data_IF_985337760086
#
_entry.id   IF_985337760086
#
_cell.length_a   1.000
_cell.length_b   1.000
_cell.length_c   1.000
_cell.angle_alpha   90.00
_cell.angle_beta   90.00
_cell.angle_gamma   90.00
#
_symmetry.space_group_name_H-M   'P 1'
#
loop_
_entity.id
_entity.type
_entity.pdbx_description
1 polymer ?
#
# COMPACT_ATOMS: atom_id res chain seq x y z
N UNK A 1 2.02 -5.35 28.57
CA UNK A 1 2.53 -6.38 28.02
C UNK A 1 3.62 -5.80 26.72
N UNK A 2 4.64 -5.72 26.46
CA UNK A 2 4.98 -5.62 24.97
C UNK A 2 5.53 -6.54 24.90
N UNK A 3 4.75 -7.26 23.35
CA UNK A 3 5.34 -8.85 22.89
C UNK A 3 6.59 -7.69 21.51
N UNK A 4 7.44 -8.46 22.27
CA UNK A 4 8.80 -8.17 21.54
C UNK A 4 8.63 -8.89 20.42
N UNK A 5 7.97 -7.99 18.92
CA UNK A 5 8.41 -9.34 17.94
C UNK A 5 9.77 -9.54 17.66
N UNK A 6 9.61 -10.94 17.15
CA UNK A 6 11.07 -11.37 16.91
C UNK A 6 11.75 -10.77 15.92
N UNK A 7 12.37 -10.53 15.33
CA UNK A 7 13.65 -9.88 14.30
C UNK A 7 13.14 -11.28 13.69
N UNK A 8 11.80 -11.03 12.22
CA UNK A 8 11.89 -11.42 11.29
C UNK A 8 12.78 -11.44 10.50
N UNK A 9 13.30 -11.84 9.39
CA UNK A 9 14.37 -11.78 8.05
C UNK A 9 13.79 -12.12 6.59
N UNK A 10 14.07 -11.20 5.95
CA UNK A 10 13.31 -12.00 4.68
C UNK A 10 15.04 -13.08 4.21
N UNK A 11 14.76 -14.15 4.18
CA UNK A 11 15.54 -15.45 4.27
C UNK A 11 15.30 -16.34 3.56
N UNK A 12 14.35 -16.37 3.01
CA UNK A 12 13.52 -17.36 1.77
C UNK A 12 13.97 -16.99 0.12
N UNK A 13 14.33 -17.78 -0.66
CA UNK A 13 14.59 -17.64 -2.00
C UNK A 13 13.06 -17.61 -2.78
N UNK A 14 12.92 -16.84 -3.21
CA UNK A 14 11.57 -16.63 -3.77
C UNK A 14 11.92 -16.80 -5.58
N UNK A 15 11.11 -18.00 -6.36
CA UNK A 15 11.32 -18.50 -7.11
C UNK A 15 11.26 -17.45 -8.16
N UNK A 16 12.34 -17.57 -9.38
CA UNK A 16 12.38 -16.27 -10.24
C UNK A 16 11.44 -15.69 -11.07
N UNK A 17 10.82 -17.36 -11.57
CA UNK A 17 10.00 -16.56 -12.28
C UNK A 17 8.69 -15.58 -11.79
N UNK A 18 8.39 -16.11 -10.00
CA UNK A 18 7.29 -14.90 -9.50
C UNK A 18 8.12 -13.99 -8.95
N UNK A 19 9.32 -13.88 -8.93
CA UNK A 19 9.68 -12.53 -8.67
C UNK A 19 9.87 -11.62 -9.83
N UNK A 20 9.82 -12.00 -11.00
CA UNK A 20 9.71 -11.26 -11.85
C UNK A 20 8.45 -10.75 -12.46
N UNK A 21 7.43 -12.05 -12.16
CA UNK A 21 5.80 -11.26 -12.29
C UNK A 21 5.51 -10.49 -11.23
N UNK A 22 5.55 -10.49 -10.27
CA UNK A 22 5.08 -9.44 -9.13
C UNK A 22 6.00 -8.22 -9.50
N UNK A 23 7.28 -8.17 -10.07
CA UNK A 23 7.88 -7.00 -10.67
C UNK A 23 7.12 -6.36 -11.61
N UNK A 24 6.74 -6.98 -12.60
CA UNK A 24 6.41 -6.55 -13.44
C UNK A 24 4.88 -6.05 -13.12
N UNK A 25 4.15 -6.79 -12.51
CA UNK A 25 3.06 -6.86 -11.96
C UNK A 25 2.88 -5.09 -11.24
N UNK A 26 3.77 -5.04 -10.38
CA UNK A 26 4.07 -3.68 -9.58
C UNK A 26 4.70 -2.41 -10.20
N UNK A 27 5.17 -2.79 -11.82
CA UNK A 27 5.61 -1.30 -13.13
C UNK A 27 4.15 -1.43 -13.87
N UNK A 28 3.18 -2.46 -13.73
CA UNK A 28 2.47 -2.26 -14.42
C UNK A 28 1.20 -1.24 -14.00
N UNK A 29 1.81 -0.85 -12.53
CA UNK A 29 0.67 0.04 -11.52
C UNK A 29 1.28 1.44 -11.52
N UNK A 30 2.25 1.29 -12.40
CA UNK A 30 3.13 2.91 -12.58
C UNK A 30 4.46 3.02 -11.40
N UNK A 31 4.44 1.58 -10.52
CA UNK A 31 5.88 2.03 -9.54
C UNK A 31 7.05 1.43 -10.50
N UNK A 32 8.24 2.32 -9.68
CA UNK A 32 9.70 1.92 -10.31
C UNK A 32 10.49 1.03 -9.66
N UNK A 33 10.17 -0.20 -9.71
CA UNK A 33 11.21 -1.06 -9.31
C UNK A 33 12.71 -1.13 -9.48
N UNK A 34 12.89 -0.67 -8.22
CA UNK A 34 14.78 -0.61 -8.60
C UNK A 34 15.59 -1.92 -8.72
N UNK A 35 14.90 -2.85 -7.84
CA UNK A 35 15.52 -4.05 -7.88
C UNK A 35 14.72 -5.65 -7.97
N UNK A 36 15.13 -6.30 -7.96
CA UNK A 36 14.51 -7.59 -8.56
C UNK A 36 14.98 -9.23 -8.10
N UNK A 37 15.69 -9.45 -6.84
CA UNK A 37 16.74 -10.49 -6.67
C UNK A 37 15.84 -11.75 -6.35
N UNK A 38 16.25 -13.17 -6.38
CA UNK A 38 15.83 -14.09 -5.97
C UNK A 38 15.24 -13.76 -3.88
N UNK A 39 15.25 -13.00 -3.52
CA UNK A 39 15.22 -12.99 -2.36
C UNK A 39 13.86 -11.61 -2.29
N UNK A 40 13.68 -10.68 -2.97
CA UNK A 40 12.79 -9.64 -2.86
C UNK A 40 12.92 -8.67 -3.98
N UNK A 41 11.91 -8.03 -4.31
CA UNK A 41 11.52 -6.71 -5.04
C UNK A 41 11.78 -5.63 -4.30
N UNK A 42 12.32 -4.79 -5.00
CA UNK A 42 12.51 -3.12 -4.42
C UNK A 42 11.94 -2.18 -4.57
N UNK A 43 10.75 -1.51 -4.36
CA UNK A 43 10.50 -0.78 -5.04
C UNK A 43 10.81 0.87 -4.83
N UNK A 44 11.36 1.70 -5.88
CA UNK A 44 11.28 3.31 -5.38
C UNK A 44 10.10 4.01 -4.56
N UNK A 45 10.19 4.41 -3.24
CA UNK A 45 9.05 5.03 -3.20
C UNK A 45 9.34 6.92 -3.53
N UNK A 46 8.16 7.29 -3.61
CA UNK A 46 8.52 8.58 -4.48
C UNK A 46 7.57 9.30 -3.22
N UNK A 47 7.71 11.23 -3.21
CA UNK A 47 7.09 11.83 -1.69
C UNK A 47 5.98 11.65 -1.48
N UNK A 48 4.94 11.15 -2.23
CA UNK A 48 3.62 10.78 -1.78
C UNK A 48 3.61 9.70 -1.20
N UNK A 49 4.49 8.59 -1.73
CA UNK A 49 4.36 6.85 -1.21
C UNK A 49 4.85 7.29 0.33
N UNK A 50 6.25 7.82 0.04
CA UNK A 50 7.29 7.99 1.46
C UNK A 50 6.23 8.81 2.63
N UNK A 51 5.39 9.63 1.86
CA UNK A 51 4.35 10.42 3.21
C UNK A 51 3.43 9.40 3.78
N UNK A 52 3.26 8.39 2.75
CA UNK A 52 1.85 7.48 3.18
C UNK A 52 2.24 6.30 4.01
N UNK A 53 3.23 5.61 3.53
CA UNK A 53 3.87 4.69 4.23
C UNK A 53 4.65 4.86 6.02
N UNK A 54 5.20 6.50 5.90
CA UNK A 54 5.93 6.99 7.08
C UNK A 54 6.81 7.25 7.18
N UNK A 55 7.47 7.03 5.54
CA UNK A 55 8.88 6.81 5.79
C UNK A 55 9.88 8.00 6.81
N UNK A 56 10.54 7.76 8.22
CA UNK A 56 10.64 8.53 8.13
C UNK A 56 12.18 8.04 8.28
N UNK A 57 13.03 7.00 7.75
CA UNK A 57 14.07 6.46 7.12
C UNK A 57 14.14 5.62 6.11
N UNK A 58 14.22 5.93 4.82
CA UNK A 58 14.00 4.80 3.94
C UNK A 58 12.91 5.41 3.09
N UNK A 59 14.11 5.55 1.20
CA UNK A 59 13.50 5.54 0.15
C UNK A 59 13.16 4.63 -0.65
N UNK A 60 12.60 3.28 0.00
CA UNK A 60 12.52 2.29 -0.68
C UNK A 60 11.53 1.34 0.30
N UNK A 61 10.29 0.42 -0.85
CA UNK A 61 9.70 -0.65 -0.24
C UNK A 61 10.33 -1.81 -0.63
N UNK A 62 10.83 -2.83 0.33
CA UNK A 62 11.45 -4.33 -0.04
C UNK A 62 9.91 -5.11 0.26
N UNK A 63 10.19 -5.66 -0.46
CA UNK A 63 8.70 -6.60 -0.30
C UNK A 63 9.77 -8.06 -0.76
N UNK A 64 9.61 -9.28 -0.14
CA UNK A 64 10.28 -10.77 -0.06
C UNK A 64 9.28 -11.32 0.86
N UNK A 65 9.48 -13.11 1.12
CA UNK A 65 9.08 -13.71 1.84
C UNK A 65 10.09 -13.74 2.98
N UNK A 66 9.23 -14.15 4.03
CA UNK A 66 9.39 -14.06 5.40
C UNK A 66 9.59 -15.28 6.22
N UNK A 67 9.87 -15.68 7.06
CA UNK A 67 9.79 -17.02 7.97
C UNK A 67 9.69 -18.25 7.49
N UNK A 68 10.65 -18.89 7.93
CA UNK A 68 10.50 -20.57 6.87
C UNK A 68 9.61 -21.24 7.10
N UNK A 69 8.79 -21.66 6.45
CA UNK A 69 7.63 -22.40 5.80
C UNK A 69 8.54 -23.88 6.44
N UNK A 70 8.28 -25.24 7.40
CA UNK A 70 8.74 -26.12 7.61
C UNK A 70 7.77 -26.83 6.56
N UNK A 71 8.94 -27.43 5.83
CA UNK A 71 8.63 -28.24 4.40
C UNK A 71 8.30 -27.46 3.04
N UNK A 72 8.86 -26.61 2.47
CA UNK A 72 9.01 -26.11 1.31
C UNK A 72 7.60 -25.36 0.63
N UNK A 73 6.76 -25.46 2.05
CA UNK A 73 5.69 -23.89 1.33
C UNK A 73 6.13 -22.54 1.32
N UNK A 74 5.48 -21.76 0.06
CA UNK A 74 5.84 -20.46 0.33
C UNK A 74 5.49 -19.82 1.49
N UNK A 75 6.90 -19.30 1.75
CA UNK A 75 6.92 -18.18 3.10
C UNK A 75 5.84 -17.34 2.82
N UNK A 76 5.41 -16.55 4.33
CA UNK A 76 4.47 -15.60 4.26
C UNK A 76 4.99 -14.50 3.47
N UNK A 77 4.36 -13.76 2.77
CA UNK A 77 4.77 -12.31 2.09
C UNK A 77 4.61 -11.19 3.17
N UNK A 78 6.04 -10.40 3.37
CA UNK A 78 6.23 -9.04 4.57
C UNK A 78 6.59 -8.45 3.30
N UNK A 79 6.62 -6.86 4.08
CA UNK A 79 7.43 -5.70 3.69
C UNK A 79 7.79 -4.69 4.71
N UNK A 80 8.85 -4.35 4.30
CA UNK A 80 9.42 -3.23 5.02
C UNK A 80 10.06 -1.95 4.45
N UNK A 81 10.89 -1.04 5.40
CA UNK A 81 11.70 -0.12 4.65
C UNK A 81 13.11 -0.09 4.79
N UNK A 82 13.61 0.51 3.66
CA UNK A 82 14.77 0.26 3.42
C UNK A 82 15.36 1.61 3.01
N UNK A 83 16.83 2.05 3.44
CA UNK A 83 17.65 3.15 2.92
C UNK A 83 18.85 2.68 1.96
N UNK A 84 18.90 1.34 1.67
CA UNK A 84 19.97 0.51 0.86
C UNK A 84 19.43 -0.79 -0.12
N UNK A 85 17.72 -0.87 0.40
CA UNK A 85 17.33 -1.78 -0.29
C UNK A 85 17.72 -3.23 0.10
N UNK A 86 18.94 -3.56 0.94
CA UNK A 86 19.58 -4.93 1.92
C UNK A 86 19.20 -4.94 2.81
N UNK A 87 19.04 -4.09 4.13
CA UNK A 87 18.52 -4.18 5.56
C UNK A 87 17.25 -3.48 5.13
N UNK A 88 16.55 -4.40 6.03
CA UNK A 88 15.13 -3.92 6.47
C UNK A 88 14.71 -4.05 8.20
N UNK A 89 14.73 -3.12 8.59
CA UNK A 89 15.06 -3.44 10.54
C UNK A 89 13.87 -3.61 11.04
N UNK A 90 12.26 -3.48 9.90
CA UNK A 90 11.22 -3.62 10.66
C UNK A 90 10.11 -4.20 9.47
N UNK A 91 10.02 -5.92 9.33
CA UNK A 91 9.07 -6.19 8.82
C UNK A 91 7.65 -6.31 8.85
N UNK A 92 6.62 -5.64 8.19
CA UNK A 92 5.29 -5.90 8.70
C UNK A 92 4.45 -7.02 7.64
N UNK A 93 3.50 -7.54 7.63
CA UNK A 93 2.84 -8.41 6.72
C UNK A 93 2.04 -7.55 5.56
N UNK A 94 2.45 -8.41 4.21
CA UNK A 94 1.92 -7.77 3.31
C UNK A 94 0.57 -8.96 2.56
N UNK A 95 0.76 -10.49 2.95
CA UNK A 95 0.21 -11.22 2.65
C UNK A 95 -0.03 -11.22 1.78
N UNK A 96 -1.18 -12.02 1.25
CA UNK A 96 -1.20 -12.73 -0.29
C UNK A 96 -0.39 -14.01 -1.11
N UNK A 97 -1.38 -14.65 -1.80
CA UNK A 97 -0.79 -15.57 -2.25
C UNK A 97 0.13 -15.59 -4.20
N UNK A 98 -0.74 -14.84 -4.66
CA UNK A 98 -0.19 -14.35 -6.21
C UNK A 98 0.45 -13.06 -6.21
N UNK A 99 1.46 -13.14 -7.22
CA UNK A 99 2.29 -11.76 -7.48
C UNK A 99 0.89 -10.45 -7.98
N UNK A 100 -0.16 -10.94 -8.44
CA UNK A 100 -1.07 -10.04 -8.55
C UNK A 100 -1.94 -9.58 -7.46
N UNK A 101 -2.08 -10.47 -6.57
CA UNK A 101 -2.71 -10.08 -5.42
C UNK A 101 -1.58 -9.09 -4.47
N UNK A 102 -0.28 -9.20 -4.52
CA UNK A 102 0.46 -8.92 -3.77
C UNK A 102 1.11 -7.46 -4.66
N UNK A 103 1.22 -7.24 -5.85
CA UNK A 103 0.55 -6.36 -6.58
C UNK A 103 -0.06 -5.19 -5.76
N UNK A 104 -1.40 -5.32 -6.19
CA UNK A 104 -2.58 -4.72 -5.51
C UNK A 104 -2.56 -4.10 -4.20
N UNK A 105 -1.79 -5.17 -3.15
CA UNK A 105 -1.40 -4.76 -1.89
C UNK A 105 -0.56 -3.58 -1.66
N UNK A 106 0.36 -4.16 -2.75
CA UNK A 106 2.03 -3.19 -2.22
C UNK A 106 1.33 -1.63 -2.68
N UNK A 107 0.41 -1.57 -4.47
CA UNK A 107 -0.36 -0.75 -4.49
C UNK A 107 -1.15 0.30 -3.44
N UNK A 108 -1.56 -0.72 -3.00
CA UNK A 108 -2.58 0.06 -2.02
C UNK A 108 -1.88 0.47 -0.52
N UNK A 109 -0.81 -0.22 -0.39
CA UNK A 109 0.34 0.60 1.35
C UNK A 109 0.88 1.56 0.56
N UNK A 110 1.20 1.65 -0.80
CA UNK A 110 2.01 3.16 -0.94
C UNK A 110 1.21 4.49 -1.28
N UNK A 111 -0.17 4.18 -1.52
CA UNK A 111 -1.34 5.04 -2.12
C UNK A 111 -1.67 5.22 -0.64
N UNK A 112 -1.92 4.25 0.31
CA UNK A 112 -2.53 4.88 1.72
C UNK A 112 -2.25 4.34 3.13
N UNK A 113 -0.65 3.79 2.94
CA UNK A 113 0.09 3.52 3.97
C UNK A 113 -0.88 1.89 4.97
N UNK A 114 -1.93 1.23 4.55
CA UNK A 114 -1.98 -0.02 4.56
C UNK A 114 -1.67 -0.62 3.15
N UNK A 115 -1.76 -2.16 3.55
CA UNK A 115 -2.24 -3.32 2.41
C UNK A 115 -3.42 -3.97 2.62
N UNK A 116 -4.06 -4.19 3.67
CA UNK A 116 -5.69 -4.16 3.36
C UNK A 116 -6.25 -2.71 2.85
N UNK A 117 -7.42 -3.73 2.31
CA UNK A 117 -8.56 -2.75 2.02
C UNK A 117 -9.37 -2.22 2.91
N UNK A 118 -10.22 -0.94 3.47
CA UNK A 118 -10.88 -0.25 4.06
C UNK A 118 -12.27 -0.05 3.49
N UNK A 119 -13.29 -0.38 4.16
CA UNK A 119 -14.39 0.47 3.61
C UNK A 119 -14.55 1.38 4.04
N UNK A 120 -14.54 2.57 2.92
CA UNK A 120 -14.43 4.27 3.06
C UNK A 120 -16.05 4.48 2.89
N UNK A 121 -16.13 5.50 3.99
CA UNK A 121 -16.71 6.25 3.80
C UNK A 121 -16.62 7.71 2.88
N UNK A 122 -17.60 8.17 1.98
CA UNK A 122 -17.21 9.43 1.55
C UNK A 122 -18.65 9.54 0.28
N UNK A 123 -18.53 10.60 0.34
CA UNK A 123 -19.32 11.39 -1.02
C UNK A 123 -18.90 11.58 -2.29
N UNK A 124 -19.83 11.31 -3.33
CA UNK A 124 -19.14 11.36 -4.75
C UNK A 124 -19.77 13.14 -4.82
N UNK A 125 -19.08 13.87 -5.00
CA UNK A 125 -19.69 15.09 -5.48
C UNK A 125 -20.13 15.32 -6.63
N UNK A 126 -21.59 15.92 -7.12
CA UNK A 126 -22.82 15.63 -8.03
C UNK A 126 -21.92 17.21 -9.41
N UNK A 127 -21.02 17.51 -8.92
CA UNK A 127 -20.25 18.66 -9.37
C UNK A 127 -18.79 19.04 -9.39
N UNK A 128 -18.54 19.66 -10.10
CA UNK A 128 -17.18 19.75 -9.80
C UNK A 128 -16.25 20.30 -8.56
N UNK A 129 -15.47 19.78 -7.66
CA UNK A 129 -15.22 20.60 -6.50
C UNK A 129 -14.71 21.92 -7.21
N UNK A 130 -15.51 23.04 -6.13
CA UNK A 130 -14.62 24.56 -6.05
C UNK A 130 -13.41 24.77 -5.50
N UNK A 131 -12.14 25.81 -5.85
CA UNK A 131 -11.55 26.17 -4.80
C UNK A 131 -11.83 26.78 -3.35
N UNK A 132 -13.32 26.79 -3.07
CA UNK A 132 -13.86 26.59 -1.93
C UNK A 132 -13.58 25.90 -0.76
N UNK A 133 -13.81 24.50 -1.54
CA UNK A 133 -13.88 23.50 -0.85
C UNK A 133 -12.50 23.43 -0.15
N UNK A 134 -12.35 22.64 0.90
CA UNK A 134 -11.53 22.35 2.31
C UNK A 134 -11.45 21.05 2.70
N UNK A 135 -12.18 20.33 1.93
CA UNK A 135 -12.79 18.99 2.62
C UNK A 135 -11.15 18.36 1.74
N UNK A 136 -10.85 17.13 2.72
CA UNK A 136 -9.45 16.26 1.82
C UNK A 136 -10.65 15.76 0.73
N UNK A 137 -9.60 16.02 -0.42
CA UNK A 137 -10.37 15.24 -1.82
C UNK A 137 -9.27 14.22 -1.73
N UNK A 138 -9.64 13.38 -2.81
CA UNK A 138 -8.57 12.28 -3.43
C UNK A 138 -8.68 10.89 -2.38
N UNK A 139 -10.06 10.34 -2.75
CA UNK A 139 -10.07 9.02 -2.83
C UNK A 139 -9.74 8.76 -4.37
N UNK A 140 -8.98 7.72 -4.85
CA UNK A 140 -8.82 7.87 -6.05
C UNK A 140 -9.63 7.52 -7.01
N UNK A 141 -11.49 7.21 -6.51
CA UNK A 141 -12.44 6.98 -6.99
C UNK A 141 -13.24 8.77 -7.19
N UNK A 142 -12.52 9.28 -6.71
CA UNK A 142 -12.81 10.98 -7.22
C UNK A 142 -14.11 11.10 -5.43
N UNK A 143 -14.24 10.42 -4.43
CA UNK A 143 -14.87 10.62 -3.37
C UNK A 143 -14.22 11.83 -2.68
N UNK A 144 -15.04 12.22 -1.62
CA UNK A 144 -15.00 13.82 -0.50
C UNK A 144 -15.16 12.54 0.49
N UNK A 145 -14.20 12.80 1.36
CA UNK A 145 -14.84 12.54 3.27
C UNK A 145 -16.00 13.97 3.15
N UNK A 146 -16.79 14.03 4.09
CA UNK A 146 -17.77 15.37 4.05
C UNK A 146 -17.55 15.49 5.22
N UNK A 147 -16.56 16.79 5.63
CA UNK A 147 -16.90 17.74 6.55
C UNK A 147 -18.09 18.33 6.88
N UNK A 148 -18.54 17.88 8.25
CA UNK A 148 -19.68 18.79 8.79
C UNK A 148 -19.71 20.33 8.66
N UNK A 149 -18.77 21.05 8.59
CA UNK A 149 -18.48 22.35 8.72
C UNK A 149 -18.45 22.89 7.08
N UNK A 150 -17.79 21.95 6.16
CA UNK A 150 -17.89 22.37 4.87
C UNK A 150 -18.74 23.03 3.92
N UNK A 151 -18.49 24.20 3.39
CA UNK A 151 -19.90 25.24 3.10
C UNK A 151 -20.75 24.02 2.16
N UNK A 152 -19.64 23.46 1.28
CA UNK A 152 -19.93 23.03 0.07
C UNK A 152 -20.77 21.85 -0.19
N UNK A 153 -20.16 20.64 1.27
CA UNK A 153 -20.43 19.61 0.93
C UNK A 153 -20.55 19.05 2.64
N UNK A 154 -20.82 19.79 3.59
CA UNK A 154 -21.22 19.50 5.17
C UNK A 154 -23.05 18.79 4.83
N UNK A 155 -23.18 18.38 6.72
CA UNK A 155 -24.42 17.92 6.77
C UNK A 155 -25.56 18.79 5.87
N UNK A 156 -25.57 19.88 5.74
CA UNK A 156 -26.54 20.65 5.67
C UNK A 156 -26.81 20.80 3.87
N UNK A 157 -25.96 20.32 3.20
CA UNK A 157 -26.64 20.07 2.10
C UNK A 157 -26.65 18.50 1.77
N UNK A 158 -26.70 17.54 2.75
CA UNK A 158 -27.08 16.10 2.27
C UNK A 158 -26.42 15.84 0.87
N UNK A 159 -24.89 15.34 1.20
CA UNK A 159 -24.04 14.66 0.64
C UNK A 159 -24.75 13.23 0.13
N UNK A 160 -24.68 12.55 -0.91
CA UNK A 160 -25.45 11.60 -1.40
C UNK A 160 -23.80 10.62 -0.31
N UNK A 161 -24.00 9.76 -0.08
CA UNK A 161 -22.60 9.11 0.94
C UNK A 161 -23.07 7.64 0.42
N UNK A 162 -21.89 7.38 -0.45
CA UNK A 162 -21.72 6.10 -0.71
C UNK A 162 -21.17 5.70 -0.18
N UNK A 163 -21.16 3.85 -0.06
CA UNK A 163 -20.35 2.71 0.81
C UNK A 163 -19.77 2.13 -0.32
N UNK A 164 -18.18 2.34 -0.43
CA UNK A 164 -17.69 1.05 -1.35
C UNK A 164 -16.56 0.78 -0.89
N UNK A 165 -15.39 -0.02 -0.78
CA UNK A 165 -13.76 -0.97 -0.85
C UNK A 165 -13.20 0.69 -1.22
N UNK A 166 -12.42 0.55 -0.87
CA UNK A 166 -11.04 1.12 -1.12
C UNK A 166 -10.42 0.29 -2.30
N UNK A 167 -10.66 -0.70 -2.53
CA UNK A 167 -10.14 -1.60 -3.81
C UNK A 167 -11.09 -1.26 -4.98
N UNK A 168 -12.21 -0.57 -4.43
CA UNK A 168 -12.95 0.07 -5.87
C UNK A 168 -12.69 1.64 -6.39
N UNK A 169 -11.42 2.22 -5.33
CA UNK A 169 -11.08 3.45 -5.76
C UNK A 169 -9.93 3.67 -6.34
N UNK A 170 -9.05 2.75 -6.25
CA UNK A 170 -7.31 2.49 -6.74
C UNK A 170 -7.46 1.76 -7.95
#
# INVERSE_FOLDING_TARGET
>A
MTTTRAAVSITDEMPAAWVRALADAIEARGWTVLDAYESAVVVELDADAAEAVHAAHGDRLVIGWAGSGEDGDPGEVHWGLSSDGAHVPHLDMLGGVTPDEISERAHRLLRTGRPEPRELRHAMPYAEISEACRCPTAHPCGGIVPDPDCPEHGDRRAPTMEWHWESACI
#
